data_IF_590977802987
#
_entry.id   IF_590977802987
#
_cell.length_a   1.000
_cell.length_b   1.000
_cell.length_c   1.000
_cell.angle_alpha   90.00
_cell.angle_beta   90.00
_cell.angle_gamma   90.00
#
_symmetry.space_group_name_H-M   'P 1'
#
loop_
_entity.id
_entity.type
_entity.pdbx_description
1 polymer ?
#
# COMPACT_ATOMS: atom_id res chain seq x y z
N UNK A 1 14.91 2.23 23.10
CA UNK A 1 13.71 3.04 23.15
C UNK A 1 13.56 3.16 21.27
N UNK A 2 12.25 2.28 21.28
CA UNK A 2 11.25 2.31 20.09
C UNK A 2 10.58 3.49 20.14
N UNK A 3 11.25 4.56 18.82
CA UNK A 3 10.55 6.30 18.82
C UNK A 3 10.59 5.96 17.13
N UNK A 4 9.14 5.42 16.90
CA UNK A 4 8.21 5.50 15.75
C UNK A 4 6.91 6.10 15.65
N UNK A 5 7.11 6.82 16.56
CA UNK A 5 5.56 7.65 16.72
C UNK A 5 5.04 8.32 15.60
N UNK A 6 4.23 8.04 14.81
CA UNK A 6 3.54 8.41 13.59
C UNK A 6 3.21 10.11 14.38
N UNK A 7 4.18 10.93 13.79
CA UNK A 7 4.18 12.49 13.78
C UNK A 7 3.52 13.24 13.09
N UNK A 8 2.53 12.60 12.33
CA UNK A 8 0.96 13.14 11.56
C UNK A 8 1.87 14.50 10.68
N UNK A 9 3.16 14.65 10.76
CA UNK A 9 3.87 15.64 9.98
C UNK A 9 4.45 14.84 8.48
N UNK A 10 4.43 15.50 7.55
CA UNK A 10 4.39 14.46 6.46
C UNK A 10 6.40 14.51 6.28
N UNK A 11 6.99 13.49 6.30
CA UNK A 11 8.24 13.06 5.69
C UNK A 11 9.01 11.97 4.66
N UNK A 12 7.90 11.17 4.12
CA UNK A 12 8.69 9.61 3.53
C UNK A 12 8.84 10.47 2.10
N UNK A 13 7.90 11.98 1.54
CA UNK A 13 8.27 12.18 0.09
C UNK A 13 9.23 13.14 0.27
N UNK A 14 9.76 13.54 1.55
CA UNK A 14 11.10 15.11 1.71
C UNK A 14 12.17 14.64 0.63
N UNK A 15 12.65 15.23 -0.37
CA UNK A 15 14.24 15.03 -1.23
C UNK A 15 15.27 15.19 -0.24
N UNK A 16 14.93 15.74 1.04
CA UNK A 16 15.82 15.67 2.08
C UNK A 16 15.95 14.28 3.43
N UNK A 17 16.89 13.76 3.51
CA UNK A 17 17.33 12.93 4.39
C UNK A 17 16.28 13.28 6.17
N UNK A 18 15.49 13.22 6.70
CA UNK A 18 14.78 13.73 7.62
C UNK A 18 14.55 12.93 8.39
N UNK A 19 14.30 12.61 10.57
CA UNK A 19 14.29 11.97 11.18
C UNK A 19 12.86 10.57 10.63
N UNK A 20 11.66 11.18 10.29
CA UNK A 20 10.65 10.67 10.26
C UNK A 20 10.40 9.69 8.36
N UNK A 21 11.64 9.90 7.45
CA UNK A 21 11.77 9.20 6.15
C UNK A 21 12.27 8.20 6.91
N UNK A 22 13.28 8.01 7.74
CA UNK A 22 13.98 6.92 8.46
C UNK A 22 13.54 6.20 9.47
N UNK A 23 12.37 6.35 10.05
CA UNK A 23 12.01 6.34 10.87
C UNK A 23 13.24 5.74 12.63
N UNK A 24 13.66 7.24 12.17
CA UNK A 24 14.95 7.46 13.31
C UNK A 24 14.80 8.51 14.16
N UNK A 25 15.54 8.65 15.16
CA UNK A 25 15.48 9.89 16.06
C UNK A 25 16.64 11.25 15.46
N UNK A 26 16.17 12.45 15.37
CA UNK A 26 17.09 12.94 15.03
C UNK A 26 18.66 12.79 15.49
N UNK A 27 19.08 12.15 16.46
CA UNK A 27 20.50 11.95 16.85
C UNK A 27 21.05 10.94 16.08
N UNK A 28 19.61 9.89 15.64
CA UNK A 28 20.25 8.74 15.15
C UNK A 28 20.55 8.78 13.50
N UNK A 29 19.54 9.81 12.84
CA UNK A 29 19.77 10.39 11.60
C UNK A 29 21.16 11.42 11.27
N UNK A 30 21.83 12.13 12.39
CA UNK A 30 22.88 12.62 12.23
C UNK A 30 23.91 11.57 12.51
N UNK A 31 24.22 10.52 13.46
CA UNK A 31 24.57 9.53 13.41
C UNK A 31 24.98 8.81 11.90
N UNK A 32 23.86 8.23 11.53
CA UNK A 32 23.76 7.85 9.92
C UNK A 32 24.26 8.83 9.08
N UNK A 33 24.07 9.72 8.81
CA UNK A 33 24.61 10.81 7.65
C UNK A 33 26.08 10.90 7.75
N UNK A 34 26.55 10.79 8.91
CA UNK A 34 27.71 10.64 9.07
C UNK A 34 29.07 9.03 8.81
N UNK A 35 27.55 8.17 8.53
CA UNK A 35 28.55 7.33 8.50
C UNK A 35 28.81 7.10 6.59
N UNK A 36 30.20 6.18 6.45
CA UNK A 36 30.93 6.26 4.84
C UNK A 36 29.39 5.09 4.03
N UNK A 37 29.09 5.69 2.88
CA UNK A 37 28.36 5.11 2.00
C UNK A 37 28.13 3.65 2.31
N UNK A 38 29.26 2.45 2.31
CA UNK A 38 28.82 1.14 2.76
C UNK A 38 28.42 1.27 3.95
N UNK A 39 28.60 1.49 4.88
CA UNK A 39 27.83 1.28 6.15
C UNK A 39 26.64 2.34 6.26
N UNK A 40 26.27 3.06 5.81
CA UNK A 40 25.06 3.55 5.09
C UNK A 40 24.07 2.44 4.56
N UNK A 41 24.27 1.34 3.76
CA UNK A 41 23.95 0.36 3.00
C UNK A 41 23.45 -0.40 4.23
N UNK A 42 24.65 -0.85 4.60
CA UNK A 42 24.53 -2.04 6.13
C UNK A 42 23.37 -1.75 6.45
N UNK A 43 23.71 -0.23 7.13
CA UNK A 43 22.27 0.05 8.54
C UNK A 43 21.21 -0.12 8.08
N UNK A 44 20.76 0.82 6.29
CA UNK A 44 19.51 0.01 5.96
C UNK A 44 18.98 -1.12 6.14
N UNK A 45 20.67 -1.71 5.93
CA UNK A 45 19.99 -4.00 4.98
C UNK A 45 19.67 -3.99 6.31
N UNK A 46 20.24 -3.66 7.58
CA UNK A 46 20.09 -4.57 9.05
C UNK A 46 19.07 -4.06 9.66
N UNK A 47 18.66 -2.19 9.71
CA UNK A 47 17.55 -2.11 10.07
C UNK A 47 16.23 -2.54 9.12
N UNK A 48 16.11 -2.39 7.84
CA UNK A 48 14.79 -3.06 6.91
C UNK A 48 14.83 -3.86 5.83
N UNK A 49 15.90 -4.59 6.13
CA UNK A 49 16.15 -5.24 5.42
C UNK A 49 16.54 -5.46 3.94
N UNK A 50 16.27 -6.27 2.56
CA UNK A 50 15.82 -5.79 1.25
C UNK A 50 15.36 -4.82 0.94
N UNK A 51 14.45 -4.73 1.64
CA UNK A 51 13.65 -3.70 0.86
C UNK A 51 13.19 -2.48 2.12
N UNK A 52 14.32 -1.95 1.79
CA UNK A 52 14.29 -0.64 2.16
C UNK A 52 13.44 0.85 2.65
N UNK A 53 12.61 0.85 1.82
CA UNK A 53 11.21 1.36 1.59
C UNK A 53 10.37 1.09 2.49
N UNK A 54 9.97 -0.15 3.15
CA UNK A 54 9.01 -0.81 3.75
C UNK A 54 9.37 -0.55 5.39
N UNK A 55 9.60 0.51 5.12
CA UNK A 55 9.67 1.30 7.07
C UNK A 55 8.15 0.86 8.01
N UNK A 56 8.66 0.97 9.27
CA UNK A 56 7.38 0.41 9.96
C UNK A 56 6.57 1.37 10.23
N UNK A 57 6.38 3.00 9.55
CA UNK A 57 5.75 4.21 9.40
C UNK A 57 4.87 3.62 8.40
N UNK A 58 5.58 3.79 7.03
CA UNK A 58 5.32 2.98 5.98
C UNK A 58 4.29 1.79 5.75
N UNK A 59 4.54 0.76 6.28
CA UNK A 59 3.93 -0.94 6.60
C UNK A 59 2.72 -0.76 7.42
N UNK A 60 2.70 0.53 8.38
CA UNK A 60 1.87 1.05 9.54
C UNK A 60 0.83 1.53 8.22
N UNK A 61 0.60 2.58 8.01
CA UNK A 61 0.28 3.62 6.57
C UNK A 61 -0.38 2.44 5.49
N UNK A 62 0.33 1.71 4.77
CA UNK A 62 -0.18 0.67 3.86
C UNK A 62 -0.84 -0.70 4.57
N UNK A 63 -1.00 -0.89 6.18
CA UNK A 63 -1.55 -1.79 6.91
C UNK A 63 -1.17 -3.23 6.54
N UNK A 64 0.03 -2.96 5.73
CA UNK A 64 1.12 -4.35 5.45
C UNK A 64 2.28 -4.58 5.93
N UNK A 65 2.80 -5.22 6.86
CA UNK A 65 3.89 -5.60 7.62
C UNK A 65 4.66 -6.85 6.83
N UNK A 66 3.93 -7.42 5.47
CA UNK A 66 4.63 -8.55 4.80
C UNK A 66 6.30 -8.23 4.31
N UNK A 67 6.20 -7.01 4.12
CA UNK A 67 7.68 -6.47 3.30
C UNK A 67 8.19 -6.14 4.12
N UNK A 68 7.76 -5.78 5.47
CA UNK A 68 9.37 -5.50 6.63
C UNK A 68 10.11 -6.10 6.45
N UNK A 69 11.53 -5.83 6.95
CA UNK A 69 12.61 -6.95 7.39
C UNK A 69 13.59 -6.25 8.35
N UNK A 70 14.72 -7.02 8.12
CA UNK A 70 15.78 -6.53 9.50
C UNK A 70 15.08 -6.53 10.70
N UNK A 71 15.84 -5.28 11.74
CA UNK A 71 15.22 -5.28 12.75
C UNK A 71 13.80 -4.65 12.79
N UNK A 72 13.12 -4.27 12.36
CA UNK A 72 11.97 -3.54 12.12
C UNK A 72 11.42 -4.77 12.08
N UNK A 73 11.22 -5.95 11.19
CA UNK A 73 10.59 -7.29 11.21
C UNK A 73 10.12 -8.03 12.54
N UNK A 74 11.37 -8.03 13.24
CA UNK A 74 12.03 -8.82 14.64
C UNK A 74 11.11 -7.82 15.93
N UNK A 75 11.12 -6.65 15.64
CA UNK A 75 10.16 -6.05 16.35
C UNK A 75 8.86 -5.69 16.36
N UNK A 76 8.20 -6.13 14.99
CA UNK A 76 6.82 -6.41 14.72
C UNK A 76 5.99 -7.80 15.48
N UNK A 77 7.22 -8.32 14.81
CA UNK A 77 6.96 -9.72 15.07
C UNK A 77 6.62 -10.38 17.11
N UNK A 78 7.43 -9.28 17.70
CA UNK A 78 7.49 -9.01 19.10
C UNK A 78 5.51 -8.53 19.58
N UNK A 79 4.90 -8.21 19.15
CA UNK A 79 3.74 -7.03 19.34
C UNK A 79 2.71 -7.95 17.96
N UNK A 80 2.68 -7.95 17.33
CA UNK A 80 1.52 -8.54 16.16
C UNK A 80 1.69 -10.18 16.08
N UNK A 81 0.70 -10.31 15.82
CA UNK A 81 0.36 -12.00 15.59
C UNK A 81 0.68 -12.17 14.01
N UNK A 82 0.96 -13.50 13.61
CA UNK A 82 1.24 -13.66 12.44
C UNK A 82 0.25 -13.66 11.27
N UNK A 83 -1.00 -13.65 12.07
CA UNK A 83 -2.05 -13.09 10.88
C UNK A 83 -2.40 -11.55 10.82
N UNK A 84 -2.00 -10.92 11.62
CA UNK A 84 -1.68 -9.51 11.46
C UNK A 84 -0.82 -9.22 10.69
N UNK A 85 0.20 -10.01 10.61
CA UNK A 85 1.54 -10.10 9.06
C UNK A 85 1.04 -10.04 7.63
N UNK A 86 -0.10 -10.85 7.76
CA UNK A 86 0.04 -11.02 6.27
C UNK A 86 -0.73 -10.14 5.43
N UNK A 87 -0.52 -10.12 3.90
CA UNK A 87 -0.65 -9.39 2.85
C UNK A 87 -2.28 -9.07 3.09
N UNK A 88 -2.92 -10.18 3.52
CA UNK A 88 -4.50 -10.24 2.94
C UNK A 88 -5.07 -10.32 4.72
N UNK A 89 -4.67 -9.61 5.55
CA UNK A 89 -5.09 -9.18 7.10
C UNK A 89 -6.29 -7.71 6.59
N UNK A 90 -6.80 -8.09 6.85
CA UNK A 90 -8.16 -7.22 7.46
C UNK A 90 -8.27 -7.25 8.72
N UNK A 91 -8.01 -5.58 9.01
CA UNK A 91 -8.78 -4.95 10.19
C UNK A 91 -9.80 -5.02 10.91
N UNK A 92 -10.02 -5.38 12.35
CA UNK A 92 -11.30 -5.65 12.41
C UNK A 92 -12.39 -4.98 12.95
N UNK A 93 -11.84 -3.63 12.84
CA UNK A 93 -12.90 -2.13 12.26
C UNK A 93 -13.42 -2.73 11.11
N UNK A 94 -12.30 -3.18 9.89
CA UNK A 94 -12.82 -2.81 8.37
C UNK A 94 -13.28 -3.96 8.14
N UNK A 95 -13.28 -4.80 8.88
CA UNK A 95 -13.89 -6.07 9.10
C UNK A 95 -15.57 -5.75 9.45
N UNK A 96 -16.17 -5.05 10.46
CA UNK A 96 -17.06 -4.56 10.77
C UNK A 96 -18.08 -3.56 9.90
N UNK A 97 -16.88 -2.87 9.22
CA UNK A 97 -17.60 -2.05 7.92
C UNK A 97 -17.67 -2.38 6.60
N UNK A 98 -17.17 -3.34 6.25
CA UNK A 98 -17.31 -3.95 5.26
C UNK A 98 -18.32 -5.44 5.56
N UNK A 99 -18.90 -5.76 6.38
CA UNK A 99 -20.11 -6.15 6.94
C UNK A 99 -21.48 -5.06 7.04
N UNK A 100 -21.30 -4.17 7.29
CA UNK A 100 -22.11 -3.26 6.58
C UNK A 100 -23.45 -3.45 5.56
N UNK A 101 -24.88 -3.18 5.81
CA UNK A 101 -25.22 -3.91 4.94
C UNK A 101 -25.86 -2.31 3.73
N UNK A 102 -24.99 -1.14 4.48
CA UNK A 102 -24.75 0.15 3.41
C UNK A 102 -23.40 -0.34 2.59
N UNK A 103 -22.40 -0.52 3.19
CA UNK A 103 -21.17 -1.24 2.21
C UNK A 103 -21.48 -2.10 1.23
N UNK A 104 -21.99 -3.22 1.59
CA UNK A 104 -22.78 -4.26 0.90
C UNK A 104 -23.32 -3.55 -0.58
N UNK A 105 -24.44 -2.88 -0.48
CA UNK A 105 -24.83 -2.60 -1.25
C UNK A 105 -24.32 -1.42 -2.11
N UNK A 106 -23.24 -0.71 -1.20
CA UNK A 106 -22.61 0.65 -2.24
C UNK A 106 -20.91 -0.24 -3.10
N UNK A 107 -20.70 -1.62 -2.43
CA UNK A 107 -20.11 -2.08 -3.15
C UNK A 107 -20.57 -2.65 -4.38
N UNK A 108 -22.27 -3.03 -4.83
CA UNK A 108 -22.88 -3.04 -5.83
C UNK A 108 -23.28 -2.01 -6.89
N UNK A 109 -23.27 -0.93 -6.45
CA UNK A 109 -23.43 0.09 -6.83
C UNK A 109 -21.65 0.80 -7.45
N UNK A 110 -20.91 0.39 -7.17
CA UNK A 110 -19.47 0.99 -7.25
C UNK A 110 -19.02 -0.30 -8.19
N UNK A 111 -19.71 -1.35 -8.30
CA UNK A 111 -19.23 -2.22 -9.51
C UNK A 111 -20.16 -1.93 -10.93
N UNK A 112 -21.52 -1.47 -10.61
CA UNK A 112 -22.23 -0.83 -11.62
C UNK A 112 -21.54 0.52 -12.61
N UNK A 113 -20.41 0.97 -11.47
CA UNK A 113 -20.11 2.11 -11.73
C UNK A 113 -18.93 1.79 -12.83
N UNK A 114 -18.17 0.99 -12.51
CA UNK A 114 -17.18 0.55 -13.55
C UNK A 114 -17.68 -0.28 -14.45
N UNK A 115 -18.65 -0.90 -14.33
CA UNK A 115 -19.23 -1.33 -15.66
C UNK A 115 -19.83 -0.34 -16.88
N UNK A 116 -20.28 1.10 -16.31
CA UNK A 116 -21.08 1.77 -16.99
C UNK A 116 -19.52 2.68 -17.41
N UNK A 117 -18.39 2.68 -16.75
CA UNK A 117 -17.04 3.25 -17.10
C UNK A 117 -16.33 2.14 -18.72
N UNK A 118 -16.73 0.87 -18.88
CA UNK A 118 -16.29 0.16 -19.81
C UNK A 118 -15.37 -1.25 -18.75
N UNK A 119 -15.39 -1.25 -17.81
CA UNK A 119 -14.72 -2.07 -17.14
C UNK A 119 -15.31 -2.96 -15.97
N UNK A 120 -14.77 -4.40 -16.48
CA UNK A 120 -15.49 -5.34 -15.81
C UNK A 120 -15.17 -6.04 -14.82
N UNK A 121 -14.93 -5.16 -13.63
CA UNK A 121 -14.66 -5.84 -11.65
C UNK A 121 -16.09 -5.37 -11.27
N UNK A 122 -15.56 -6.39 -10.22
CA UNK A 122 -16.90 -6.64 -9.37
C UNK A 122 -16.38 -5.81 -8.09
N UNK A 123 -14.93 -5.58 -7.59
CA UNK A 123 -14.51 -4.88 -6.94
C UNK A 123 -12.83 -4.77 -6.90
N UNK A 124 -12.11 -3.45 -6.11
CA UNK A 124 -10.99 -3.38 -6.46
C UNK A 124 -9.84 -4.44 -6.24
N UNK A 125 -10.29 -5.12 -5.46
CA UNK A 125 -9.32 -6.33 -5.38
C UNK A 125 -9.02 -7.40 -5.98
N UNK A 126 -10.01 -7.19 -7.49
CA UNK A 126 -9.99 -8.39 -8.76
C UNK A 126 -8.77 -7.59 -9.37
N UNK A 127 -8.64 -6.23 -9.77
CA UNK A 127 -7.63 -5.60 -10.52
C UNK A 127 -6.01 -5.58 -10.66
N UNK A 128 -5.46 -5.72 -9.65
CA UNK A 128 -4.30 -5.38 -9.39
C UNK A 128 -4.03 -7.22 -9.83
N UNK A 129 -4.96 -8.53 -9.26
CA UNK A 129 -4.37 -9.74 -9.70
C UNK A 129 -4.33 -10.05 -11.42
N UNK A 130 -5.37 -9.38 -11.91
CA UNK A 130 -5.80 -9.36 -12.99
C UNK A 130 -4.79 -8.53 -14.39
N UNK A 131 -3.98 -7.25 -13.63
CA UNK A 131 -3.29 -6.83 -14.53
C UNK A 131 -2.23 -7.43 -14.51
N UNK A 132 -1.97 -8.12 -12.50
CA UNK A 132 -0.21 -8.79 -13.03
C UNK A 132 -0.25 -9.74 -13.69
N UNK A 133 -1.42 -10.74 -13.59
CA UNK A 133 -1.28 -11.54 -14.52
C UNK A 133 -1.60 -11.76 -16.25
N UNK A 134 -2.09 -10.53 -16.84
CA UNK A 134 -1.98 -9.79 -18.02
C UNK A 134 -0.43 -9.26 -18.12
N UNK A 135 -0.16 -8.80 -17.37
CA UNK A 135 1.53 -8.14 -17.63
C UNK A 135 2.52 -9.40 -17.62
N UNK A 136 2.35 -10.01 -16.63
CA UNK A 136 3.26 -11.67 -16.89
C UNK A 136 2.77 -12.63 -18.48
N UNK A 137 1.80 -12.30 -18.85
CA UNK A 137 0.81 -12.54 -19.88
C UNK A 137 1.90 -12.51 -20.94
N UNK A 138 2.54 -10.89 -21.22
CA UNK A 138 3.03 -10.15 -21.88
C UNK A 138 4.48 -10.46 -21.85
N UNK A 139 5.18 -10.32 -20.83
CA UNK A 139 6.29 -10.09 -20.59
C UNK A 139 6.88 -11.95 -20.44
N UNK A 140 6.36 -12.73 -20.06
CA UNK A 140 6.83 -14.40 -19.68
C UNK A 140 8.07 -14.22 -18.68
N UNK A 141 7.72 -13.20 -18.21
CA UNK A 141 8.88 -12.73 -17.11
C UNK A 141 10.65 -12.13 -16.95
N UNK A 142 10.08 -11.52 -18.68
CA UNK A 142 11.62 -11.31 -19.31
C UNK A 142 11.29 -9.49 -19.11
N UNK A 143 12.77 -9.27 -18.95
CA UNK A 143 12.41 -7.83 -18.59
C UNK A 143 12.91 -7.05 -20.28
N UNK A 144 12.42 -5.58 -19.76
CA UNK A 144 11.86 -5.13 -20.45
C UNK A 144 13.23 -4.79 -21.79
N UNK A 145 14.30 -4.87 -21.62
CA UNK A 145 15.61 -4.65 -22.70
C UNK A 145 15.21 -5.71 -23.50
N UNK A 146 14.86 -6.84 -23.27
CA UNK A 146 14.67 -8.26 -23.79
C UNK A 146 13.45 -8.49 -24.96
N UNK A 147 12.41 -7.01 -24.56
CA UNK A 147 11.26 -7.56 -25.12
C UNK A 147 11.26 -7.63 -26.12
N UNK A 148 10.12 -8.26 -27.24
CA UNK A 148 9.97 -7.69 -28.77
C UNK A 148 8.60 -6.21 -29.02
N UNK A 149 8.68 -5.98 -30.46
CA UNK A 149 8.21 -4.43 -30.38
C UNK A 149 6.71 -5.06 -30.45
N UNK A 150 6.10 -6.23 -30.48
CA UNK A 150 4.74 -6.63 -30.19
C UNK A 150 4.28 -6.58 -28.57
N UNK A 151 5.44 -6.58 -27.55
CA UNK A 151 5.33 -6.86 -26.46
C UNK A 151 5.24 -5.78 -26.07
N UNK A 152 6.58 -4.70 -26.17
CA UNK A 152 6.41 -3.56 -26.36
C UNK A 152 5.17 -2.97 -26.19
N UNK A 153 4.22 -2.93 -27.23
CA UNK A 153 3.15 -2.21 -27.82
C UNK A 153 1.91 -2.77 -26.97
N UNK A 154 1.95 -4.31 -26.68
CA UNK A 154 0.68 -4.24 -25.32
C UNK A 154 1.10 -4.21 -24.52
N UNK A 155 2.27 -3.87 -23.99
CA UNK A 155 2.30 -3.45 -22.54
C UNK A 155 2.02 -2.07 -22.66
N UNK A 156 2.47 -0.99 -23.78
CA UNK A 156 1.99 0.18 -23.62
C UNK A 156 0.05 0.27 -23.69
N UNK A 157 0.00 -0.44 -24.50
CA UNK A 157 -1.84 -0.51 -24.55
C UNK A 157 -1.99 -1.36 -23.27
N UNK A 158 -2.34 -2.10 -22.20
CA UNK A 158 -2.21 -2.35 -20.95
C UNK A 158 -2.03 -0.98 -19.98
N UNK A 159 -0.81 -0.78 -20.11
CA UNK A 159 -0.62 0.60 -19.19
C UNK A 159 -1.50 1.67 -19.40
N UNK A 160 -2.09 2.36 -20.69
CA UNK A 160 -3.35 3.07 -20.75
C UNK A 160 -4.23 2.64 -20.48
N UNK A 161 -4.58 1.44 -20.45
CA UNK A 161 -6.16 0.87 -19.91
C UNK A 161 -5.91 1.02 -18.20
N UNK A 162 -4.69 0.68 -17.02
CA UNK A 162 -4.82 0.34 -16.27
C UNK A 162 -4.96 1.72 -15.87
N UNK A 163 -4.35 2.81 -16.41
CA UNK A 163 -4.53 4.15 -16.37
C UNK A 163 -5.75 4.65 -16.44
N UNK A 164 -6.60 4.47 -17.59
CA UNK A 164 -7.60 4.67 -17.66
C UNK A 164 -9.40 3.70 -16.24
N UNK A 165 -8.48 2.80 -16.08
CA UNK A 165 -9.42 1.88 -14.66
C UNK A 165 -9.23 2.52 -13.74
N UNK A 166 -7.73 3.15 -13.48
CA UNK A 166 -7.53 3.58 -12.20
C UNK A 166 -8.42 5.10 -12.16
N UNK A 167 -8.03 6.00 -12.78
CA UNK A 167 -9.22 7.43 -12.72
C UNK A 167 -10.59 6.83 -12.52
N UNK A 168 -11.28 5.68 -13.53
CA UNK A 168 -12.79 5.38 -13.04
C UNK A 168 -12.61 4.97 -11.55
N UNK A 169 -12.26 3.96 -11.23
CA UNK A 169 -12.07 3.36 -9.54
C UNK A 169 -11.98 4.40 -9.01
N UNK A 170 -11.26 5.22 -8.82
CA UNK A 170 -10.79 6.44 -7.75
C UNK A 170 -11.88 7.22 -7.74
N UNK A 171 -12.29 7.83 -9.05
CA UNK A 171 -14.13 8.28 -9.26
C UNK A 171 -15.10 7.58 -8.16
N UNK A 172 -15.15 6.36 -9.17
CA UNK A 172 -16.16 5.58 -8.39
C UNK A 172 -15.99 5.24 -6.73
N UNK A 173 -15.04 5.16 -6.30
CA UNK A 173 -14.74 4.73 -4.40
C UNK A 173 -15.29 6.18 -4.54
N UNK A 174 -14.29 7.39 -4.15
CA UNK A 174 -14.90 8.97 -4.30
C UNK A 174 -16.58 9.50 -4.26
N UNK A 175 -16.93 8.72 -4.59
CA UNK A 175 -18.82 9.27 -5.18
C UNK A 175 -19.36 8.42 -4.53
N UNK A 176 -19.29 6.94 -4.42
CA UNK A 176 -20.05 5.56 -4.07
C UNK A 176 -19.26 5.22 -2.35
N UNK A 177 -18.08 4.48 -2.64
CA UNK A 177 -17.77 3.94 -1.46
C UNK A 177 -17.16 4.52 -0.23
N UNK A 178 -16.74 5.86 -0.61
CA UNK A 178 -16.09 6.63 0.41
C UNK A 178 -16.82 7.56 1.31
N UNK A 179 -18.08 8.15 1.30
CA UNK A 179 -19.22 8.56 1.48
C UNK A 179 -20.08 7.59 2.81
N UNK A 180 -20.17 6.04 2.53
CA UNK A 180 -20.95 5.58 2.87
C UNK A 180 -20.29 4.73 4.16
N UNK A 181 -18.45 4.85 3.67
CA UNK A 181 -17.90 3.84 4.46
C UNK A 181 -17.29 5.28 6.09
N UNK A 182 -17.44 6.30 5.37
CA UNK A 182 -17.19 7.64 6.43
C UNK A 182 -18.14 7.81 7.33
N UNK A 183 -19.56 7.45 6.93
CA UNK A 183 -20.32 7.48 7.37
C UNK A 183 -20.98 6.18 8.67
N UNK A 184 -20.43 5.14 7.81
CA UNK A 184 -20.43 4.10 8.69
C UNK A 184 -19.42 3.48 10.24
N UNK A 185 -18.34 4.44 9.76
CA UNK A 185 -17.38 4.48 10.88
C UNK A 185 -17.44 5.47 11.74
N UNK A 186 -17.95 6.43 11.01
CA UNK A 186 -18.42 7.40 12.36
C UNK A 186 -19.41 7.10 13.21
N UNK A 187 -20.77 6.25 12.52
CA UNK A 187 -21.54 5.41 13.66
C UNK A 187 -20.94 4.27 14.71
N UNK A 188 -20.35 3.76 13.90
CA UNK A 188 -19.86 2.43 14.14
C UNK A 188 -18.11 3.06 15.71
N UNK A 189 -17.89 3.88 15.56
CA UNK A 189 -16.39 4.32 15.98
C UNK A 189 -16.05 5.38 16.55
N UNK A 190 -16.88 6.57 15.93
CA UNK A 190 -17.23 8.08 17.16
C UNK A 190 -17.44 7.58 17.90
N UNK A 191 -16.96 7.86 19.30
CA UNK A 191 -16.88 8.09 20.75
C UNK A 191 -18.34 8.73 21.29
N UNK A 192 -19.24 7.91 21.48
CA UNK A 192 -20.77 8.99 22.39
C UNK A 192 -19.84 9.22 23.59
N UNK A 193 -19.43 10.42 23.53
CA UNK A 193 -19.30 11.39 24.53
C UNK A 193 -20.65 11.73 25.53
#
# INVERSE_FOLDING_TARGET
GISTLYSGAPPQLAELMIPAQIGLGEQNVQIFANLAPADQAAYNRTLFGEQSDATFAVALETEDFSRTGGCTRRAIEANFTPEQMNTSYLSPKDARIAEDPRMVSALADFATCLHDAGFDYNSEREVEPDLRRRTDEITHGEPIEVLDADALAALKALQNEEMALAAAVITCEETILDPVENQVERELFARQN
#
